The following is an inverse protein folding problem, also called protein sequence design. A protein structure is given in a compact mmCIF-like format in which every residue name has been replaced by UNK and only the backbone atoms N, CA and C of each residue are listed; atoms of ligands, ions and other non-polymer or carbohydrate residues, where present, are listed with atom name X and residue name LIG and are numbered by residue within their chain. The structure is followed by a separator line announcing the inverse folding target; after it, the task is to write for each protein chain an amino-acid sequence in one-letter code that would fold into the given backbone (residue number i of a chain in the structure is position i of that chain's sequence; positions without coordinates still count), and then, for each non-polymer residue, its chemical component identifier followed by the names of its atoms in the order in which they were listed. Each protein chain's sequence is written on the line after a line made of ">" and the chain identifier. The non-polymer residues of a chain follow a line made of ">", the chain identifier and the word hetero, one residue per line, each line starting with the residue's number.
data_IF_167346297430
#
_entry.id   IF_167346297430
#
_cell.length_a   1.000
_cell.length_b   1.000
_cell.length_c   1.000
_cell.angle_alpha   90.00
_cell.angle_beta   90.00
_cell.angle_gamma   90.00
#
_symmetry.space_group_name_H-M   'P 1'
#
loop_
_entity.id
_entity.type
_entity.pdbx_description
1 polymer ?
#
# COMPACT_ATOMS: atom_id res chain seq x y z
N UNK A 1 10.62 1.60 18.37
CA UNK A 1 9.86 2.04 17.80
C UNK A 1 9.91 1.50 16.03
N UNK A 2 9.12 1.18 15.14
CA UNK A 2 8.75 1.15 13.58
C UNK A 2 10.02 1.87 13.13
N UNK A 3 10.49 1.65 12.41
CA UNK A 3 11.17 2.57 11.16
C UNK A 3 10.40 3.57 10.26
N UNK A 4 10.58 4.45 10.08
CA UNK A 4 9.17 5.13 8.57
C UNK A 4 10.32 5.81 7.94
N UNK A 5 10.01 5.60 7.02
CA UNK A 5 10.97 5.53 5.51
C UNK A 5 9.83 6.50 4.84
N UNK A 6 10.37 7.44 3.94
CA UNK A 6 9.76 8.11 2.80
C UNK A 6 10.53 7.97 2.01
N UNK A 7 9.91 7.77 0.84
CA UNK A 7 10.22 7.55 -0.61
C UNK A 7 9.77 8.89 -1.47
N UNK A 8 10.50 9.29 -1.60
CA UNK A 8 10.10 10.97 -2.06
C UNK A 8 10.33 11.09 -4.01
N UNK A 9 9.10 10.91 -4.46
CA UNK A 9 9.43 10.97 -5.99
C UNK A 9 9.20 11.96 -6.68
N UNK A 10 7.94 13.04 -5.89
CA UNK A 10 7.43 14.49 -6.21
C UNK A 10 7.67 15.32 -5.91
N UNK A 11 8.48 15.13 -4.54
CA UNK A 11 8.75 16.29 -3.78
C UNK A 11 7.75 16.98 -2.66
N UNK A 12 6.22 15.82 -2.88
CA UNK A 12 5.07 16.69 -2.25
C UNK A 12 5.47 16.33 -0.64
N UNK A 13 6.21 15.56 -0.05
CA UNK A 13 6.49 15.37 1.48
C UNK A 13 7.67 16.57 1.84
N UNK A 14 8.47 17.27 0.80
CA UNK A 14 9.29 18.57 1.66
C UNK A 14 7.55 19.53 1.87
N UNK A 15 6.64 19.82 1.28
CA UNK A 15 6.30 20.32 1.80
C UNK A 15 5.13 20.18 2.92
N UNK A 16 4.87 18.49 3.36
CA UNK A 16 4.26 18.60 4.55
C UNK A 16 5.03 18.50 6.15
N UNK A 17 4.28 18.20 6.76
CA UNK A 17 4.81 18.46 8.39
C UNK A 17 4.44 17.15 9.19
N UNK A 18 3.52 16.46 8.91
CA UNK A 18 3.21 15.58 9.68
C UNK A 18 4.31 14.39 10.20
N UNK A 19 5.22 14.63 9.43
CA UNK A 19 6.63 14.19 10.04
C UNK A 19 8.11 14.40 10.17
N UNK A 20 7.57 16.09 10.65
CA UNK A 20 8.81 16.54 11.13
C UNK A 20 9.06 16.65 12.68
N UNK A 21 8.58 15.74 13.01
CA UNK A 21 8.81 15.21 14.40
C UNK A 21 9.10 14.33 14.73
N UNK A 22 9.22 13.07 13.68
CA UNK A 22 9.55 12.39 13.68
C UNK A 22 11.11 11.69 13.16
N UNK A 23 11.82 10.28 13.15
CA UNK A 23 13.13 9.87 13.20
C UNK A 23 12.41 9.35 11.51
N UNK A 24 12.61 9.68 11.01
CA UNK A 24 12.58 9.28 9.39
C UNK A 24 13.86 9.41 8.31
N UNK A 25 13.72 7.98 7.85
CA UNK A 25 14.93 8.40 6.64
C UNK A 25 14.20 8.44 4.99
N UNK A 26 14.06 9.75 4.71
CA UNK A 26 13.97 10.41 3.71
C UNK A 26 14.80 9.79 2.55
N UNK A 27 13.87 9.24 1.27
CA UNK A 27 14.44 8.75 0.21
C UNK A 27 14.56 9.73 -0.95
N UNK A 28 15.83 10.13 -1.45
CA UNK A 28 14.86 11.41 -2.53
C UNK A 28 14.79 10.74 -3.96
N UNK A 29 14.10 10.89 -4.67
CA UNK A 29 13.85 10.53 -6.12
C UNK A 29 13.31 11.34 -7.25
N UNK A 30 13.27 12.43 -6.49
CA UNK A 30 13.05 13.71 -7.64
C UNK A 30 13.31 13.95 -8.77
N UNK A 31 14.54 13.58 -9.34
CA UNK A 31 15.38 13.62 -10.74
C UNK A 31 15.55 12.37 -11.23
N UNK A 32 15.01 11.31 -10.54
CA UNK A 32 15.00 9.68 -11.51
C UNK A 32 14.03 9.89 -12.58
N UNK A 33 14.40 9.66 -13.61
CA UNK A 33 13.64 9.54 -14.61
C UNK A 33 13.21 7.74 -14.51
N UNK A 34 12.22 7.66 -15.51
CA UNK A 34 11.57 5.46 -15.40
C UNK A 34 11.06 5.60 -14.01
N UNK A 35 10.38 6.69 -13.72
CA UNK A 35 9.48 5.91 -12.22
C UNK A 35 8.19 6.66 -12.20
N UNK A 36 8.31 7.26 -13.06
CA UNK A 36 6.18 8.01 -13.20
C UNK A 36 5.32 6.84 -13.90
N UNK A 37 4.39 6.29 -12.81
CA UNK A 37 4.12 5.30 -12.95
C UNK A 37 4.11 3.95 -13.37
N UNK A 38 5.08 3.97 -14.45
CA UNK A 38 6.70 2.99 -14.71
C UNK A 38 7.42 3.13 -13.94
N UNK A 39 8.08 1.79 -13.73
CA UNK A 39 9.12 1.94 -13.08
C UNK A 39 10.08 0.94 -14.24
N UNK A 40 10.86 1.30 -14.77
CA UNK A 40 12.01 0.47 -15.35
C UNK A 40 13.22 0.01 -14.51
N UNK A 41 13.97 -1.17 -15.64
CA UNK A 41 14.30 -1.77 -14.72
C UNK A 41 16.09 -1.18 -14.16
N UNK A 42 16.38 -0.38 -14.87
CA UNK A 42 17.66 0.83 -14.01
C UNK A 42 17.15 1.72 -12.87
N UNK A 43 15.75 2.47 -13.07
CA UNK A 43 15.43 2.74 -12.20
C UNK A 43 14.74 1.99 -10.74
N UNK A 44 13.94 0.46 -11.09
CA UNK A 44 14.13 -0.43 -10.29
C UNK A 44 15.86 -0.99 -9.33
N UNK A 45 16.59 -1.07 -10.21
CA UNK A 45 18.12 -1.42 -9.36
C UNK A 45 18.58 -0.04 -8.49
N UNK A 46 18.21 1.19 -9.12
CA UNK A 46 18.69 2.29 -8.47
C UNK A 46 18.36 2.52 -7.30
N UNK A 47 16.69 2.33 -7.32
CA UNK A 47 15.59 2.33 -6.11
C UNK A 47 16.33 1.42 -4.91
N UNK A 48 16.77 0.14 -5.90
CA UNK A 48 17.43 -1.23 -4.87
C UNK A 48 18.59 -0.51 -3.93
N UNK A 49 19.52 0.06 -4.59
CA UNK A 49 20.63 0.33 -4.13
C UNK A 49 20.23 1.74 -3.36
N UNK A 50 19.65 2.21 -3.41
CA UNK A 50 19.58 3.15 -1.89
C UNK A 50 18.48 2.58 -0.91
N UNK A 51 17.79 1.54 -1.67
CA UNK A 51 17.28 1.15 0.01
C UNK A 51 18.26 0.34 0.38
N UNK A 52 19.50 -0.25 0.15
CA UNK A 52 20.11 -1.27 0.45
C UNK A 52 19.88 -1.90 1.17
N UNK A 53 20.38 -1.90 2.45
CA UNK A 53 20.31 -3.78 3.40
C UNK A 53 18.67 -3.33 4.35
N UNK A 54 17.78 -2.10 4.03
CA UNK A 54 16.48 -2.15 4.46
C UNK A 54 15.66 -3.20 4.08
N UNK A 55 15.22 -3.81 5.81
CA UNK A 55 14.12 -4.74 5.45
C UNK A 55 12.60 -4.03 5.13
N UNK A 56 11.40 -5.27 4.56
CA UNK A 56 10.18 -4.32 4.81
C UNK A 56 9.45 -3.98 6.43
N UNK A 57 10.39 -4.31 7.12
CA UNK A 57 9.95 -3.52 8.71
C UNK A 57 10.07 -2.36 9.26
N UNK A 58 8.68 -1.60 8.64
CA UNK A 58 8.65 -0.22 9.11
C UNK A 58 7.12 0.01 8.99
N UNK A 59 7.38 1.55 8.37
CA UNK A 59 6.29 2.10 8.10
C UNK A 59 6.76 2.59 6.78
N UNK A 60 6.15 2.69 5.64
CA UNK A 60 6.60 3.48 3.92
C UNK A 60 5.58 4.12 3.86
N UNK A 61 6.47 5.56 3.48
CA UNK A 61 5.35 6.46 2.56
C UNK A 61 6.00 6.67 0.89
N UNK A 62 4.54 6.03 0.13
CA UNK A 62 5.28 5.86 -1.38
C UNK A 62 5.03 7.06 -2.35
N UNK A 63 4.46 8.39 -1.61
CA UNK A 63 4.22 9.53 -2.59
C UNK A 63 3.00 9.48 -3.34
N UNK A 64 2.18 9.70 -4.58
CA UNK A 64 0.96 9.24 -4.84
C UNK A 64 0.90 8.12 -5.60
N UNK A 65 -0.63 8.33 -6.08
CA UNK A 65 -0.28 6.73 -6.17
C UNK A 65 0.62 6.23 -8.08
N UNK A 66 1.10 6.75 -8.30
CA UNK A 66 1.68 6.88 -9.80
C UNK A 66 3.08 5.95 -9.16
N UNK A 67 3.13 5.55 -8.25
CA UNK A 67 4.64 4.53 -7.90
C UNK A 67 4.12 4.01 -6.65
N UNK A 68 3.12 3.57 -6.51
CA UNK A 68 2.18 2.58 -5.56
C UNK A 68 2.63 1.13 -5.54
N UNK A 69 3.80 0.95 -7.33
CA UNK A 69 4.78 -0.18 -7.34
C UNK A 69 6.11 -0.52 -6.58
N UNK A 70 5.96 0.40 -6.04
CA UNK A 70 6.96 0.67 -4.85
C UNK A 70 7.15 0.15 -3.70
N UNK A 71 5.33 -0.70 -3.34
CA UNK A 71 5.23 -1.47 -2.73
C UNK A 71 5.49 -2.92 -3.00
N UNK A 72 5.31 -3.33 -4.22
CA UNK A 72 6.17 -4.76 -4.73
C UNK A 72 7.70 -4.74 -4.55
N UNK A 73 8.60 -3.28 -4.46
CA UNK A 73 9.91 -3.17 -3.94
C UNK A 73 9.93 -3.91 -2.20
N UNK A 74 8.99 -2.92 -1.35
CA UNK A 74 8.80 -3.93 -0.27
C UNK A 74 8.61 -4.84 0.03
N UNK A 75 7.72 -5.58 -0.64
CA UNK A 75 7.54 -7.35 -0.30
C UNK A 75 8.66 -8.12 -0.81
N UNK A 76 9.45 -7.43 -2.31
CA UNK A 76 10.59 -8.47 -2.65
C UNK A 76 11.14 -8.78 -1.37
N UNK A 77 11.56 -7.90 -0.41
CA UNK A 77 12.32 -8.00 0.49
C UNK A 77 11.92 -9.08 1.53
N UNK A 78 10.91 -9.47 1.77
CA UNK A 78 10.13 -10.53 2.94
C UNK A 78 10.58 -11.95 2.09
N UNK A 79 11.66 -12.24 3.33
CA UNK A 79 12.14 -13.73 2.88
C UNK A 79 11.54 -14.93 3.53
N UNK A 80 10.20 -14.46 3.72
CA UNK A 80 9.44 -15.70 4.63
C UNK A 80 8.13 -16.16 3.90
N UNK A 81 7.26 -16.78 3.90
CA UNK A 81 6.04 -17.25 3.95
C UNK A 81 5.31 -15.51 4.25
N UNK A 82 4.21 -15.02 4.18
CA UNK A 82 3.88 -14.02 4.21
C UNK A 82 2.19 -13.79 3.23
N UNK A 83 1.37 -13.13 3.91
CA UNK A 83 0.10 -12.48 3.05
C UNK A 83 0.13 -11.44 2.93
N UNK A 84 -0.26 -10.30 2.10
CA UNK A 84 -0.47 -9.53 1.32
C UNK A 84 -2.44 -8.75 1.57
N UNK A 85 -2.41 -7.55 2.42
CA UNK A 85 -3.30 -6.76 2.69
C UNK A 85 -3.05 -5.70 2.03
N UNK A 86 -4.34 -5.41 0.60
CA UNK A 86 -4.36 -4.68 -0.19
C UNK A 86 -5.66 -3.61 0.14
N UNK A 87 -5.91 -1.98 0.66
CA UNK A 87 -6.94 -1.40 0.38
C UNK A 87 -6.34 -0.23 -0.73
N UNK A 88 -7.33 -0.28 -1.29
CA UNK A 88 -7.17 0.36 -2.87
C UNK A 88 -8.67 0.71 -3.57
N UNK A 89 -8.87 1.54 -4.74
CA UNK A 89 -9.91 1.54 -4.83
C UNK A 89 -9.35 0.78 -6.63
N UNK A 90 -8.23 0.67 -6.90
CA UNK A 90 -7.85 0.01 -8.29
C UNK A 90 -7.34 -1.36 -7.92
N UNK A 91 -7.24 -1.88 -9.03
CA UNK A 91 -7.02 -3.56 -8.77
C UNK A 91 -5.20 -3.61 -8.55
N UNK A 92 -4.93 -3.43 -9.43
CA UNK A 92 -3.43 -2.95 -9.74
C UNK A 92 -2.43 -4.22 -10.38
N UNK A 93 -3.92 -4.95 -11.20
CA UNK A 93 -3.63 -6.38 -11.55
C UNK A 93 -3.44 -6.37 -13.18
N UNK A 94 -3.61 -5.11 -13.58
CA UNK A 94 -3.84 -4.55 -15.42
C UNK A 94 -2.56 -5.51 -15.86
N UNK A 95 -2.66 -6.10 -17.00
CA UNK A 95 -1.51 -6.90 -17.77
C UNK A 95 -0.36 -6.15 -18.09
N UNK A 96 0.88 -6.20 -18.15
CA UNK A 96 1.87 -5.03 -18.53
C UNK A 96 1.87 -4.58 -19.75
N UNK A 97 1.45 -3.53 -20.56
CA UNK A 97 1.19 -2.67 -21.38
C UNK A 97 3.02 -3.18 -22.59
N UNK A 98 3.72 -3.33 -21.60
CA UNK A 98 5.13 -3.54 -22.64
C UNK A 98 6.15 -3.92 -21.83
N UNK A 99 6.73 -4.99 -22.53
CA UNK A 99 7.97 -5.32 -21.61
C UNK A 99 7.96 -5.79 -20.12
N UNK A 100 7.02 -6.05 -19.89
CA UNK A 100 6.98 -6.65 -18.69
C UNK A 100 8.00 -5.50 -17.06
N UNK A 101 7.13 -4.77 -17.83
CA UNK A 101 7.94 -2.93 -16.64
C UNK A 101 6.87 -2.92 -15.78
N UNK A 102 7.50 -3.03 -14.80
CA UNK A 102 6.56 -2.74 -13.64
C UNK A 102 6.14 -1.56 -13.50
N UNK A 103 4.55 -1.22 -13.22
CA UNK A 103 3.70 -0.46 -13.15
C UNK A 103 2.64 -0.08 -11.90
N UNK A 104 2.24 1.59 -11.78
CA UNK A 104 1.20 1.13 -10.59
C UNK A 104 0.14 0.69 -11.20
N UNK A 105 -0.23 0.10 -12.26
CA UNK A 105 -1.55 -0.50 -12.96
C UNK A 105 -1.33 -1.69 -12.38
N UNK A 106 -0.13 -2.45 -12.26
CA UNK A 106 0.09 -4.06 -12.95
C UNK A 106 1.01 -4.50 -11.29
N UNK A 107 1.41 -3.52 -10.63
CA UNK A 107 2.35 -4.28 -9.38
C UNK A 107 1.85 -5.66 -8.75
N UNK A 108 0.50 -5.69 -8.36
CA UNK A 108 -0.11 -6.28 -7.15
C UNK A 108 0.02 -7.90 -7.95
N UNK A 109 -0.31 -7.44 -9.41
CA UNK A 109 -0.28 -9.18 -10.67
C UNK A 109 0.95 -9.67 -10.42
N UNK A 110 2.20 -8.16 -11.09
CA UNK A 110 3.42 -8.76 -11.06
C UNK A 110 4.04 -9.47 -9.32
N UNK A 111 3.40 -9.19 -8.12
CA UNK A 111 4.19 -9.21 -7.28
C UNK A 111 3.57 -10.90 -7.29
N UNK A 112 1.98 -10.99 -7.23
CA UNK A 112 1.12 -12.25 -7.43
C UNK A 112 2.48 -13.48 -8.09
N UNK A 113 2.37 -13.13 -9.27
CA UNK A 113 3.01 -14.07 -10.20
C UNK A 113 5.26 -14.13 -9.95
N UNK A 114 5.56 -13.46 -9.59
CA UNK A 114 6.98 -13.31 -9.30
C UNK A 114 7.20 -13.59 -7.82
N UNK A 115 6.86 -13.22 -6.71
CA UNK A 115 7.43 -13.19 -5.17
C UNK A 115 6.15 -14.84 -4.96
N UNK A 116 7.61 -15.58 -4.66
CA UNK A 116 7.01 -16.49 -3.90
C UNK A 116 7.12 -17.02 -2.88
N UNK A 117 7.46 -16.12 -2.08
CA UNK A 117 6.93 -15.90 -0.07
C UNK A 117 5.36 -15.65 -0.04
N UNK A 118 4.72 -14.27 -1.19
CA UNK A 118 3.44 -14.39 -1.17
C UNK A 118 2.42 -15.65 -1.21
N UNK A 119 2.44 -15.96 -0.43
CA UNK A 119 1.08 -17.05 -0.40
C UNK A 119 -0.63 -16.22 -0.90
N UNK A 120 -1.16 -15.34 -0.28
CA UNK A 120 -2.13 -15.08 -0.43
C UNK A 120 -2.47 -13.31 -0.38
N UNK A 121 -2.98 -12.79 -1.24
CA UNK A 121 -3.46 -11.52 -1.15
C UNK A 121 -5.13 -11.56 -0.88
N UNK A 122 -5.11 -10.10 -0.18
CA UNK A 122 -6.91 -10.35 0.48
C UNK A 122 -6.52 -8.51 -0.22
N UNK A 123 -7.58 -8.13 -1.61
CA UNK A 123 -7.56 -6.77 -2.19
C UNK A 123 -9.07 -6.40 -1.45
N UNK A 124 -9.32 -5.63 -1.13
CA UNK A 124 -10.78 -4.85 -0.81
C UNK A 124 -10.49 -3.07 -1.67
N UNK A 125 -11.60 -2.89 -2.07
CA UNK A 125 -12.09 -1.59 -2.44
C UNK A 125 -12.37 -1.58 -4.06
N UNK A 126 -11.83 -2.31 -4.91
CA UNK A 126 -12.12 -2.26 -6.75
C UNK A 126 -13.56 -3.25 -6.57
N UNK A 127 -13.98 -2.49 -8.02
CA UNK A 127 -15.15 -2.96 -8.31
C UNK A 127 -15.18 -4.15 -8.74
N UNK A 128 -16.19 -5.25 -8.80
CA UNK A 128 -16.62 -6.53 -9.54
C UNK A 128 -16.26 -5.55 -11.07
N UNK A 129 -16.52 -5.18 -11.57
CA UNK A 129 -16.64 -4.63 -13.43
C UNK A 129 -14.76 -4.77 -13.14
N UNK A 130 -14.12 -3.58 -12.55
CA UNK A 130 -12.39 -3.18 -12.64
C UNK A 130 -12.01 -5.13 -12.27
N UNK A 131 -12.46 -5.74 -11.46
CA UNK A 131 -12.18 -7.02 -11.18
C UNK A 131 -12.01 -8.22 -12.66
N UNK A 132 -13.22 -8.25 -12.89
CA UNK A 132 -13.52 -8.58 -14.11
C UNK A 132 -12.67 -7.94 -15.85
N UNK A 133 -12.39 -6.83 -15.47
CA UNK A 133 -11.78 -5.98 -16.73
C UNK A 133 -10.10 -6.65 -17.05
N UNK A 134 -9.84 -7.10 -15.48
CA UNK A 134 -8.30 -7.34 -15.47
C UNK A 134 -8.31 -8.82 -14.67
N UNK A 135 -9.32 -9.80 -15.15
CA UNK A 135 -9.22 -10.93 -15.09
C UNK A 135 -8.47 -11.71 -14.09
N UNK A 136 -8.81 -10.49 -12.79
CA UNK A 136 -8.63 -11.38 -11.56
C UNK A 136 -8.88 -12.32 -11.04
N UNK A 137 -9.72 -13.28 -11.14
CA UNK A 137 -10.01 -14.45 -11.19
C UNK A 137 -9.11 -16.06 -11.64
N UNK A 138 -7.99 -15.13 -11.99
CA UNK A 138 -7.26 -16.15 -13.10
C UNK A 138 -6.09 -16.60 -11.43
N UNK A 139 -6.23 -15.90 -10.87
CA UNK A 139 -5.59 -16.36 -9.32
C UNK A 139 -5.92 -17.36 -8.35
N UNK A 140 -7.36 -17.23 -8.28
CA UNK A 140 -8.19 -18.54 -7.78
C UNK A 140 -8.13 -18.39 -5.84
N UNK A 141 -7.62 -19.15 -5.68
CA UNK A 141 -7.90 -18.91 -3.72
C UNK A 141 -6.52 -18.59 -3.25
N UNK A 142 -5.24 -17.94 -4.05
CA UNK A 142 -4.26 -16.58 -4.38
C UNK A 142 -4.54 -15.67 -3.87
N UNK A 143 -5.91 -15.00 -4.11
CA UNK A 143 -6.33 -13.69 -4.46
C UNK A 143 -7.52 -13.56 -4.05
N UNK A 144 -7.80 -13.46 -2.73
CA UNK A 144 -9.51 -12.87 -2.41
C UNK A 144 -9.98 -11.29 -2.56
N UNK A 145 -11.21 -11.24 -3.31
CA UNK A 145 -11.50 -10.00 -3.70
C UNK A 145 -12.70 -9.37 -2.69
N UNK A 146 -12.95 -8.00 -2.20
CA UNK A 146 -13.63 -7.37 -1.36
C UNK A 146 -13.87 -6.34 -2.23
N UNK A 147 -15.13 -6.09 -2.87
CA UNK A 147 -15.47 -4.79 -3.38
C UNK A 147 -15.75 -3.97 -2.05
N UNK A 148 -16.24 -2.53 -2.25
CA UNK A 148 -16.47 -1.73 -0.95
C UNK A 148 -17.72 -2.23 -0.05
N UNK A 149 -18.71 -2.29 -0.73
CA UNK A 149 -19.59 -3.16 -0.24
C UNK A 149 -19.54 -4.24 0.85
N UNK A 150 -18.74 -5.42 0.39
CA UNK A 150 -18.04 -6.59 1.32
C UNK A 150 -17.10 -6.14 2.11
N UNK A 151 -16.56 -5.34 2.10
CA UNK A 151 -15.81 -4.47 2.47
C UNK A 151 -16.20 -3.81 4.18
N UNK A 152 -17.36 -3.05 3.74
CA UNK A 152 -18.19 -2.26 4.56
C UNK A 152 -18.99 -3.36 5.55
N UNK A 153 -19.47 -4.49 4.80
CA UNK A 153 -20.30 -5.59 5.49
C UNK A 153 -19.26 -6.80 6.08
N UNK A 154 -17.70 -6.35 6.58
CA UNK A 154 -16.72 -7.28 7.19
C UNK A 154 -16.40 -8.55 6.38
N UNK A 155 -16.72 -8.97 5.44
CA UNK A 155 -16.53 -9.99 4.56
C UNK A 155 -15.13 -10.21 5.20
N UNK A 156 -13.94 -9.22 5.07
CA UNK A 156 -12.58 -9.91 5.11
C UNK A 156 -12.16 -10.52 6.25
N UNK A 157 -13.16 -10.48 7.31
CA UNK A 157 -12.93 -11.25 9.05
C UNK A 157 -12.22 -12.55 8.74
N UNK A 158 -12.75 -13.20 7.75
CA UNK A 158 -12.48 -14.45 7.74
C UNK A 158 -11.14 -14.50 7.72
N UNK A 159 -10.66 -14.35 6.33
CA UNK A 159 -8.87 -14.02 5.92
C UNK A 159 -8.26 -13.52 6.90
N UNK A 160 -8.53 -12.56 7.83
CA UNK A 160 -7.60 -12.34 9.07
C UNK A 160 -7.65 -13.11 10.11
N UNK A 161 -8.55 -14.14 9.89
CA UNK A 161 -8.82 -15.29 11.16
C UNK A 161 -8.53 -16.73 10.82
N UNK A 162 -7.75 -17.08 9.28
CA UNK A 162 -7.17 -17.84 9.07
C UNK A 162 -6.69 -18.63 9.73
N UNK A 163 -7.53 -19.83 10.66
CA UNK A 163 -6.68 -21.20 11.40
C UNK A 163 -7.23 -21.01 12.40
N UNK A 164 -8.48 -20.14 13.10
CA UNK A 164 -9.29 -20.71 14.23
C UNK A 164 -8.57 -19.78 15.17
N UNK A 165 -9.18 -19.61 16.42
CA UNK A 165 -8.91 -19.16 17.86
C UNK A 165 -7.39 -19.47 18.01
N UNK A 166 -6.85 -20.23 17.60
CA UNK A 166 -5.02 -20.29 17.93
C UNK A 166 -4.10 -19.40 17.96
N UNK A 167 -3.17 -19.11 18.82
CA UNK A 167 -2.20 -18.05 18.74
C UNK A 167 -2.21 -17.19 17.90
N UNK A 168 -3.11 -15.75 17.36
CA UNK A 168 -2.70 -15.20 16.40
C UNK A 168 -0.90 -14.98 15.77
N UNK A 169 -0.02 -14.65 16.67
CA UNK A 169 1.40 -14.93 16.52
C UNK A 169 2.16 -16.23 15.86
N UNK A 170 1.01 -17.13 15.90
CA UNK A 170 1.87 -18.31 14.81
C UNK A 170 1.08 -18.42 13.71
N UNK A 171 -0.30 -17.42 13.53
CA UNK A 171 -0.04 -17.34 11.71
C UNK A 171 0.80 -16.70 11.03
N UNK A 172 0.52 -16.97 9.78
CA UNK A 172 1.48 -16.38 8.73
C UNK A 172 1.24 -15.01 8.89
N UNK A 173 2.63 -13.69 8.64
CA UNK A 173 2.71 -12.73 9.10
C UNK A 173 1.74 -12.36 7.55
N UNK A 174 1.28 -10.70 8.13
CA UNK A 174 0.71 -9.95 6.53
C UNK A 174 1.62 -8.38 6.52
N UNK A 175 1.65 -8.42 5.27
CA UNK A 175 1.94 -7.20 4.92
C UNK A 175 1.05 -6.37 3.85
N UNK A 176 0.80 -5.07 5.14
CA UNK A 176 -0.27 -4.00 4.28
C UNK A 176 0.20 -3.13 3.47
N UNK A 177 -0.70 -2.94 2.42
CA UNK A 177 -0.46 -1.41 1.62
C UNK A 177 -1.88 -0.85 1.58
N UNK A 178 -2.15 0.47 2.07
CA UNK A 178 -2.86 1.19 1.97
C UNK A 178 -2.45 2.20 0.79
N UNK A 179 -3.21 2.00 -0.36
CA UNK A 179 -3.43 3.85 -1.55
C UNK A 179 -4.84 4.45 -0.81
N UNK A 180 -4.55 5.68 -0.55
CA UNK A 180 -5.42 6.57 -0.13
C UNK A 180 -6.73 6.73 -1.11
N UNK A 181 -6.52 6.18 -2.57
CA UNK A 181 -7.58 6.43 -3.54
C UNK A 181 -8.91 5.84 -2.97
N UNK A 182 -8.46 5.02 -2.17
CA UNK A 182 -10.36 3.92 -1.47
C UNK A 182 -10.87 4.80 -0.67
N UNK A 183 -10.71 5.97 -0.20
CA UNK A 183 -11.00 6.88 1.00
C UNK A 183 -11.95 8.02 -0.26
N UNK A 184 -12.79 8.06 0.41
CA UNK A 184 -14.23 9.47 -0.20
C UNK A 184 -13.70 10.59 -0.66
N UNK A 185 -13.80 11.85 -1.48
CA UNK A 185 -13.17 13.05 -1.87
C UNK A 185 -13.03 13.42 -0.48
N UNK A 186 -14.07 13.30 0.84
CA UNK A 186 -14.21 14.33 1.55
C UNK A 186 -12.99 14.08 2.44
N UNK A 187 -12.62 12.45 2.44
CA UNK A 187 -10.92 12.37 3.19
C UNK A 187 -10.15 12.15 2.87
N UNK A 188 -9.57 12.42 1.59
CA UNK A 188 -8.72 12.40 1.13
C UNK A 188 -8.67 13.74 -0.15
N UNK A 189 -7.54 13.53 -0.47
CA UNK A 189 -7.64 14.41 -2.19
C UNK A 189 -6.05 13.65 -2.61
N UNK A 190 -6.11 13.21 -3.93
CA UNK A 190 -5.17 12.10 -4.43
C UNK A 190 -5.85 12.51 -6.13
N UNK A 191 -4.47 11.64 -6.70
CA UNK A 191 -4.22 11.84 -8.26
C UNK A 191 -4.57 10.76 -9.51
N UNK A 192 -5.69 9.93 -8.96
CA UNK A 192 -6.46 8.74 -9.65
C UNK A 192 -7.92 9.36 -8.85
N UNK A 193 -8.92 8.24 -10.17
CA UNK A 193 -10.20 8.36 -8.97
C UNK A 193 -10.55 7.70 -8.11
N UNK A 194 -11.09 7.92 -7.42
CA UNK A 194 -11.62 7.78 -5.73
C UNK A 194 -12.65 6.96 -5.49
N UNK A 195 -12.33 6.09 -4.61
CA UNK A 195 -13.46 4.97 -3.86
C UNK A 195 -14.62 6.06 -2.71
N UNK A 196 -14.98 5.54 -2.07
CA UNK A 196 -16.18 5.67 -1.23
C UNK A 196 -15.67 5.13 0.36
N UNK A 197 -15.01 4.86 0.35
CA UNK A 197 -15.20 4.59 2.15
C UNK A 197 -14.40 5.62 2.57
N UNK A 198 -15.18 5.15 3.87
CA UNK A 198 -14.65 6.86 5.00
C UNK A 198 -13.24 6.19 6.21
N UNK A 199 -12.55 6.85 6.22
CA UNK A 199 -10.99 6.54 6.75
C UNK A 199 -11.52 6.00 8.39
N UNK A 200 -12.94 5.76 8.52
CA UNK A 200 -13.14 5.14 10.03
C UNK A 200 -12.88 3.50 9.26
N UNK A 201 -13.40 3.69 8.58
CA UNK A 201 -13.66 2.12 8.35
C UNK A 201 -12.31 1.39 7.72
N UNK A 202 -11.67 2.03 6.80
CA UNK A 202 -10.11 1.89 6.88
C UNK A 202 -9.37 1.35 8.07
N UNK A 203 -9.66 2.38 8.86
CA UNK A 203 -9.19 1.98 10.39
C UNK A 203 -9.33 0.90 11.21
N UNK A 204 -10.46 0.63 11.14
CA UNK A 204 -11.23 -0.70 11.17
C UNK A 204 -10.85 -1.93 10.92
N UNK A 205 -10.41 -2.34 9.65
CA UNK A 205 -9.44 -2.96 9.17
C UNK A 205 -8.46 -3.01 9.39
N UNK A 206 -7.68 -2.08 9.36
CA UNK A 206 -6.32 -2.38 10.07
C UNK A 206 -5.96 -2.37 11.68
N UNK A 207 -6.86 -2.46 12.13
CA UNK A 207 -6.70 -2.00 13.78
C UNK A 207 -7.16 -4.00 13.60
N UNK A 208 -8.55 -4.45 13.46
CA UNK A 208 -8.39 -5.84 12.88
C UNK A 208 -7.06 -7.09 12.70
N UNK A 209 -6.78 -6.26 11.54
CA UNK A 209 -5.18 -6.59 10.82
C UNK A 209 -4.35 -6.89 12.06
N UNK A 210 -3.77 -6.14 12.91
CA UNK A 210 -2.90 -5.72 13.77
C UNK A 210 -3.23 -6.58 14.95
N UNK A 211 -4.66 -6.46 15.52
CA UNK A 211 -5.29 -7.34 16.54
C UNK A 211 -4.77 -9.36 15.62
N UNK A 212 -5.03 -9.59 14.57
CA UNK A 212 -5.36 -10.75 14.36
C UNK A 212 -4.21 -11.44 14.04
N UNK A 213 -3.07 -11.10 13.43
CA UNK A 213 -1.98 -11.14 12.90
C UNK A 213 -0.41 -10.67 13.28
N UNK A 214 0.28 -11.24 13.17
CA UNK A 214 1.80 -10.43 13.30
C UNK A 214 1.89 -9.90 11.99
N UNK A 215 2.55 -8.52 12.18
CA UNK A 215 2.35 -7.32 10.74
C UNK A 215 3.91 -7.24 10.87
N UNK A 216 4.57 -7.27 9.09
CA UNK A 216 5.93 -7.11 8.83
C UNK A 216 6.21 -6.11 8.91
N UNK A 217 5.44 -5.02 8.42
CA UNK A 217 5.39 -3.41 7.44
C UNK A 217 3.96 -2.93 6.92
N UNK A 218 3.96 -1.99 7.01
CA UNK A 218 2.70 -1.09 5.99
C UNK A 218 3.59 -0.16 5.67
N UNK A 219 2.53 0.06 4.30
CA UNK A 219 2.86 1.17 2.94
C UNK A 219 1.59 2.34 3.13
N UNK A 220 1.59 3.43 2.72
CA UNK A 220 0.81 4.45 2.44
C UNK A 220 1.10 5.07 0.98
N UNK A 221 0.15 4.99 0.20
CA UNK A 221 0.64 5.57 -1.09
C UNK A 221 -0.76 6.90 -1.43
N UNK A 222 -0.80 7.29 -2.43
CA UNK A 222 -2.34 8.39 -2.87
C UNK A 222 -2.06 9.19 -2.20
N UNK A 223 -0.86 10.20 -2.26
CA UNK A 223 -0.39 11.36 -2.36
C UNK A 223 -1.04 12.32 -3.58
N UNK A 224 -1.99 13.76 -3.41
CA UNK A 224 -1.79 14.63 -4.61
C UNK A 224 -0.28 14.85 -5.14
N UNK A 225 0.33 14.76 -6.10
CA UNK A 225 1.59 14.86 -6.86
C UNK A 225 1.53 16.39 -6.58
N UNK A 226 2.87 16.84 -6.68
CA UNK A 226 2.91 18.18 -6.02
C UNK A 226 2.71 19.57 -7.36
N UNK A 227 2.71 19.50 -8.59
CA UNK A 227 1.65 19.89 -9.21
C UNK A 227 0.29 19.93 -9.31
N UNK A 228 -0.21 18.89 -9.06
CA UNK A 228 -1.71 19.16 -8.52
C UNK A 228 -2.26 19.91 -7.67
N UNK A 229 -1.31 19.51 -6.63
CA UNK A 229 -1.77 19.98 -4.89
C UNK A 229 -1.81 21.45 -5.20
N UNK A 230 -3.41 21.44 -4.29
CA UNK A 230 -3.58 22.93 -3.63
C UNK A 230 -3.07 23.22 -2.00
N UNK A 231 -3.33 24.21 -1.27
CA UNK A 231 -3.11 24.78 -0.34
C UNK A 231 -3.77 24.78 1.19
N UNK A 232 -4.61 24.08 0.44
CA UNK A 232 -5.83 22.88 1.54
C UNK A 232 -6.05 21.54 1.27
N UNK A 233 -6.33 21.46 0.53
CA UNK A 233 -5.56 20.02 -0.11
C UNK A 233 -4.50 19.53 0.56
N UNK A 234 -3.26 20.14 0.42
CA UNK A 234 -2.28 19.69 1.53
C UNK A 234 -2.46 19.62 2.47
N UNK A 235 -3.07 20.41 3.75
CA UNK A 235 -3.32 21.05 5.25
C UNK A 235 -4.27 19.50 5.13
N UNK A 236 -4.90 18.99 4.66
CA UNK A 236 -6.02 18.12 4.67
C UNK A 236 -4.99 16.42 4.75
N UNK A 237 -4.44 16.42 3.23
CA UNK A 237 -3.15 15.54 3.67
C UNK A 237 -2.38 14.85 4.70
N UNK A 238 -1.88 16.28 4.95
CA UNK A 238 -0.79 16.32 6.60
C UNK A 238 -1.58 15.55 7.27
N UNK A 239 -3.16 16.49 7.66
CA UNK A 239 -3.79 15.80 8.83
C UNK A 239 -4.77 14.12 8.63
N UNK A 240 -4.38 13.57 7.90
CA UNK A 240 -4.70 12.33 6.75
C UNK A 240 -3.68 11.67 7.71
N UNK A 241 -2.28 11.99 7.01
CA UNK A 241 -0.89 11.24 7.31
C UNK A 241 -0.71 11.21 8.50
N UNK A 242 -0.87 12.40 9.67
CA UNK A 242 -0.30 12.49 11.09
C UNK A 242 -1.71 11.48 11.62
N UNK A 243 -2.77 11.14 11.31
CA UNK A 243 -3.95 10.19 11.88
C UNK A 243 -3.07 8.74 11.67
N UNK A 244 -3.03 8.64 10.43
CA UNK A 244 -2.47 7.07 9.97
C UNK A 244 -1.20 6.52 10.65
N UNK A 245 -0.05 7.72 10.28
CA UNK A 245 0.94 7.45 11.27
C UNK A 245 0.98 6.93 12.78
N UNK A 246 0.00 8.01 13.06
CA UNK A 246 -0.40 7.93 14.75
C UNK A 246 -0.94 6.38 14.97
N UNK A 247 -1.52 6.15 13.75
CA UNK A 247 -2.70 4.87 14.26
C UNK A 247 -1.29 3.16 13.96
N UNK A 248 -0.60 3.28 13.05
CA UNK A 248 0.66 2.37 12.44
C UNK A 248 1.49 2.31 13.89
N UNK A 249 2.04 3.52 14.04
CA UNK A 249 2.93 3.30 14.74
C UNK A 249 2.61 3.06 16.91
N UNK A 250 1.28 3.61 17.13
CA UNK A 250 0.69 2.66 18.01
C UNK A 250 0.43 1.16 17.95
N UNK A 251 0.31 0.65 16.78
CA UNK A 251 -0.08 -0.66 16.35
C UNK A 251 1.47 -1.51 16.24
N UNK A 252 1.94 -1.03 16.03
CA UNK A 252 3.56 -1.67 15.56
C UNK A 252 4.35 -1.72 16.68
N UNK A 253 4.16 -0.75 17.89
CA UNK A 253 4.67 -0.06 18.88
C UNK A 253 4.49 -1.42 20.18
N UNK A 254 3.20 -2.17 20.28
CA UNK A 254 2.89 -3.03 20.88
C UNK A 254 3.05 -4.04 20.59
#
# INVERSE_FOLDING_TARGET
>A
MARIVILDFSGIYGRMKFWKNEDVLRLDFQTMEGTNCYCDDEAAEEIGKQLGELGAEGIHFLDSGNYHYATKLWADRICQPFDLLVLDHHTDMQQPAFGGILSCGGWLRTALEENKFLQQVCLMGPSEKMAEEDEIGEFGDRLLFFDEEKMQKGFWREFLNDGGEEEPKKRRPLYISLDKDILCEEEAAVNWDQGTVRLSEVLEVLEAAFRSRPVIGADLCGENPLDMEDGEQLLKADSLNEKLLGALKRWMGN
#
